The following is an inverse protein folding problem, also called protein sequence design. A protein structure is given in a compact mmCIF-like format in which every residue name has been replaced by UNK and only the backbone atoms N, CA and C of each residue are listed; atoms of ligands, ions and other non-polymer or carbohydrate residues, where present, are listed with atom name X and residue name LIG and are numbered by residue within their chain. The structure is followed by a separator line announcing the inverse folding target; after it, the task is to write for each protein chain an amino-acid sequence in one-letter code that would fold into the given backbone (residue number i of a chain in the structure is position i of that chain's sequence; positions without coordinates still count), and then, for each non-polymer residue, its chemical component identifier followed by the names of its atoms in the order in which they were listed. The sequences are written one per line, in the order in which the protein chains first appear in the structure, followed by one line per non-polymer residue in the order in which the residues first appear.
data_IF_660940466037
#
_entry.id   IF_660940466037
#
_cell.length_a   1.000
_cell.length_b   1.000
_cell.length_c   1.000
_cell.angle_alpha   90.00
_cell.angle_beta   90.00
_cell.angle_gamma   90.00
#
_symmetry.space_group_name_H-M   'P 1'
#
loop_
_entity.id
_entity.type
_entity.pdbx_description
1 polymer ?
#
# COMPACT_ATOMS: atom_id res chain seq x y z
N UNK A 1 4.68 25.81 -35.82
CA UNK A 1 5.46 24.95 -36.20
C UNK A 1 6.40 25.38 -37.39
N UNK A 2 7.60 24.61 -37.64
CA UNK A 2 8.73 25.43 -38.10
C UNK A 2 9.47 24.36 -39.66
N UNK A 3 8.70 25.42 -40.67
CA UNK A 3 8.49 24.87 -41.93
C UNK A 3 10.60 24.75 -42.57
N UNK A 4 10.95 23.64 -41.83
CA UNK A 4 12.22 23.48 -42.75
C UNK A 4 11.92 23.25 -44.15
N UNK A 5 11.74 24.04 -44.71
CA UNK A 5 11.30 24.12 -46.51
C UNK A 5 13.06 24.15 -47.43
N UNK A 6 13.87 22.84 -46.94
CA UNK A 6 15.31 22.77 -47.52
C UNK A 6 15.48 22.39 -48.90
N UNK A 7 15.76 24.14 -49.65
CA UNK A 7 16.18 24.01 -50.86
C UNK A 7 17.29 22.94 -51.36
N UNK A 8 16.83 22.10 -51.78
CA UNK A 8 17.51 21.14 -52.60
C UNK A 8 18.05 21.78 -54.12
N UNK A 9 19.36 22.36 -54.22
CA UNK A 9 20.27 23.53 -54.82
C UNK A 9 19.88 22.72 -56.87
N UNK A 10 19.81 23.46 -57.52
CA UNK A 10 19.46 24.19 -58.97
C UNK A 10 21.06 24.22 -59.49
N UNK A 11 21.61 25.39 -58.85
CA UNK A 11 22.01 25.96 -59.38
C UNK A 11 23.62 25.71 -59.98
N UNK A 12 23.98 24.54 -59.56
CA UNK A 12 25.72 24.16 -59.56
C UNK A 12 25.58 23.40 -60.45
N UNK A 13 24.65 22.93 -61.72
CA UNK A 13 24.67 21.93 -62.74
C UNK A 13 24.90 23.00 -63.89
N UNK A 14 24.37 24.26 -63.76
CA UNK A 14 24.45 25.13 -64.82
C UNK A 14 25.87 25.58 -65.37
N UNK A 15 26.83 25.55 -64.90
CA UNK A 15 28.39 25.50 -65.52
C UNK A 15 28.35 24.32 -66.48
N UNK A 16 28.30 22.79 -65.74
CA UNK A 16 28.76 21.58 -66.78
C UNK A 16 27.99 21.71 -67.93
N UNK A 17 26.61 22.21 -67.77
CA UNK A 17 25.75 21.65 -69.04
C UNK A 17 26.27 23.52 -70.00
N UNK A 18 27.03 24.03 -69.77
CA UNK A 18 27.22 25.23 -70.45
C UNK A 18 28.44 25.11 -71.51
N UNK A 19 29.10 24.12 -70.85
CA UNK A 19 30.65 23.30 -71.63
C UNK A 19 30.07 22.71 -72.32
N UNK A 20 29.17 21.51 -72.40
CA UNK A 20 29.23 20.68 -73.62
C UNK A 20 29.40 20.83 -75.23
N UNK A 21 28.62 22.16 -75.14
CA UNK A 21 28.53 22.59 -76.94
C UNK A 21 30.31 23.49 -77.45
N UNK A 22 31.09 23.47 -76.07
CA UNK A 22 32.09 23.91 -76.57
C UNK A 22 33.06 22.90 -76.54
N UNK A 23 32.81 21.67 -75.68
CA UNK A 23 33.44 20.33 -76.17
C UNK A 23 32.85 19.68 -77.54
N UNK A 24 31.67 19.69 -78.08
CA UNK A 24 31.42 19.65 -79.10
C UNK A 24 32.27 19.91 -79.72
N UNK A 25 31.96 21.15 -79.95
CA UNK A 25 33.28 22.35 -81.35
C UNK A 25 34.50 21.61 -81.56
N UNK A 26 35.29 21.48 -80.31
CA UNK A 26 36.66 21.35 -79.80
C UNK A 26 36.57 19.67 -80.13
N UNK A 27 35.87 18.90 -80.43
CA UNK A 27 35.70 17.67 -80.85
C UNK A 27 35.81 17.59 -82.73
N UNK A 28 34.89 18.14 -83.16
CA UNK A 28 34.87 17.85 -84.16
C UNK A 28 36.09 18.90 -85.33
N UNK A 29 36.45 20.24 -84.28
CA UNK A 29 37.62 20.56 -85.14
C UNK A 29 39.10 20.22 -84.68
N UNK A 30 38.95 19.15 -84.19
CA UNK A 30 40.44 18.34 -83.89
C UNK A 30 40.55 17.05 -84.57
N UNK A 31 38.68 16.35 -84.72
CA UNK A 31 38.76 15.41 -85.26
C UNK A 31 39.06 15.13 -86.74
N UNK A 32 38.50 17.03 -87.90
CA UNK A 32 38.85 16.75 -89.21
C UNK A 32 39.99 17.08 -89.10
N UNK A 33 40.86 16.41 -90.40
CA UNK A 33 42.01 16.52 -90.90
C UNK A 33 42.61 17.69 -91.29
N UNK A 34 43.23 18.56 -91.42
CA UNK A 34 43.75 19.43 -92.03
C UNK A 34 43.54 19.55 -93.64
N UNK A 35 44.26 18.33 -94.42
CA UNK A 35 44.03 17.92 -95.47
C UNK A 35 42.41 18.01 -96.27
N UNK A 36 41.71 17.49 -95.29
CA UNK A 36 40.08 17.82 -95.39
C UNK A 36 39.66 19.07 -95.32
N UNK A 37 39.77 19.93 -94.07
CA UNK A 37 39.62 21.23 -94.10
C UNK A 37 40.16 22.32 -95.23
N UNK A 38 41.71 21.87 -96.05
CA UNK A 38 41.76 22.89 -97.02
C UNK A 38 41.12 22.36 -98.13
N UNK A 39 40.39 23.55 -98.37
CA UNK A 39 39.18 23.58 -99.72
C UNK A 39 40.19 23.63 -101.40
N UNK A 40 41.35 23.75 -101.46
CA UNK A 40 41.95 23.56 -102.04
C UNK A 40 43.69 23.13 -101.67
N UNK A 41 44.56 22.40 -102.46
CA UNK A 41 46.01 22.62 -102.72
C UNK A 41 46.39 24.22 -102.94
N UNK A 42 47.33 24.52 -102.32
CA UNK A 42 47.75 25.98 -102.38
C UNK A 42 48.73 25.66 -103.27
N UNK A 43 48.70 26.64 -104.45
CA UNK A 43 50.15 26.42 -105.54
C UNK A 43 51.55 27.34 -105.06
N UNK A 44 51.78 27.42 -104.39
CA UNK A 44 52.65 28.38 -103.52
C UNK A 44 52.94 27.54 -102.10
N UNK A 45 54.02 26.91 -102.33
CA UNK A 45 54.41 25.74 -101.11
C UNK A 45 54.85 26.93 -99.92
N UNK A 46 55.18 27.80 -99.49
CA UNK A 46 55.53 29.04 -98.82
C UNK A 46 54.17 29.69 -97.78
N UNK A 47 53.00 29.50 -98.62
CA UNK A 47 51.89 29.61 -97.99
C UNK A 47 51.13 28.68 -97.51
N UNK A 48 51.22 27.70 -98.31
CA UNK A 48 50.75 26.31 -97.68
C UNK A 48 51.58 25.74 -96.45
N UNK A 49 52.83 26.09 -96.04
CA UNK A 49 53.27 25.62 -94.81
C UNK A 49 53.05 26.55 -94.09
N UNK A 50 52.62 28.31 -94.35
CA UNK A 50 52.42 29.23 -93.27
C UNK A 50 50.69 28.81 -92.98
N UNK A 51 50.15 28.37 -93.80
CA UNK A 51 48.39 27.69 -93.22
C UNK A 51 48.64 26.53 -92.44
N UNK A 52 49.74 25.76 -92.98
CA UNK A 52 49.84 24.24 -91.98
C UNK A 52 50.17 24.93 -90.65
N UNK A 53 50.89 25.82 -90.63
CA UNK A 53 51.79 26.38 -89.42
C UNK A 53 50.79 27.21 -88.48
N UNK A 54 49.28 27.87 -89.30
CA UNK A 54 48.39 28.52 -88.21
C UNK A 54 47.52 27.23 -87.55
N UNK A 55 46.83 26.12 -88.72
CA UNK A 55 46.39 25.58 -87.90
C UNK A 55 47.18 24.34 -86.88
N UNK A 56 48.18 24.16 -86.90
CA UNK A 56 49.23 23.39 -86.24
C UNK A 56 49.06 24.42 -85.19
N UNK A 57 49.27 25.56 -84.88
CA UNK A 57 49.28 26.44 -83.43
C UNK A 57 47.54 26.67 -83.09
N UNK A 58 46.39 26.63 -83.75
CA UNK A 58 45.28 26.40 -83.33
C UNK A 58 45.21 25.70 -82.45
N UNK A 59 44.87 24.11 -83.25
CA UNK A 59 45.21 22.83 -82.72
C UNK A 59 45.91 22.41 -81.21
N UNK A 60 46.90 23.66 -81.34
CA UNK A 60 47.61 23.60 -79.67
C UNK A 60 46.90 24.64 -78.79
N UNK A 61 46.40 25.52 -79.33
CA UNK A 61 45.06 26.15 -77.97
C UNK A 61 44.22 25.47 -78.07
N UNK A 62 43.10 24.68 -78.78
CA UNK A 62 42.09 23.88 -78.55
C UNK A 62 42.84 22.89 -77.95
N UNK A 63 43.39 22.30 -77.85
CA UNK A 63 44.39 21.23 -76.92
C UNK A 63 44.39 21.90 -75.70
N UNK A 64 45.29 23.15 -75.24
CA UNK A 64 45.01 23.39 -74.16
C UNK A 64 44.08 24.15 -73.74
N UNK A 65 42.94 24.49 -74.00
CA UNK A 65 41.55 24.68 -73.96
C UNK A 65 40.82 23.36 -73.34
N UNK A 66 40.78 22.01 -73.71
CA UNK A 66 40.59 21.33 -73.64
C UNK A 66 41.22 20.16 -72.05
N UNK A 67 42.73 20.46 -72.21
CA UNK A 67 42.89 20.43 -70.87
C UNK A 67 42.29 21.63 -69.84
N UNK A 68 42.16 21.95 -70.01
CA UNK A 68 41.96 22.88 -68.86
C UNK A 68 40.40 22.65 -68.29
N UNK A 69 39.72 22.60 -69.63
CA UNK A 69 37.85 22.43 -69.37
C UNK A 69 38.21 20.78 -68.89
N UNK A 70 39.22 19.83 -68.81
CA UNK A 70 39.14 18.26 -68.52
C UNK A 70 39.44 18.75 -66.87
N UNK A 71 40.67 19.56 -66.81
CA UNK A 71 41.19 19.78 -65.25
C UNK A 71 40.16 20.58 -64.66
N UNK A 72 39.06 21.40 -64.99
CA UNK A 72 37.35 21.31 -64.02
C UNK A 72 36.77 20.54 -64.12
N UNK A 73 35.91 19.60 -64.61
CA UNK A 73 35.44 18.38 -65.24
C UNK A 73 36.02 17.28 -63.53
N UNK A 74 37.27 17.62 -63.64
CA UNK A 74 37.99 16.47 -62.49
C UNK A 74 37.86 17.18 -61.52
N UNK A 75 38.36 18.34 -61.06
CA UNK A 75 37.42 18.95 -59.44
C UNK A 75 35.94 18.81 -59.33
N UNK A 76 34.95 19.38 -60.27
CA UNK A 76 33.43 19.55 -59.86
C UNK A 76 32.84 18.07 -59.91
N UNK A 77 33.62 16.78 -60.44
CA UNK A 77 33.18 15.86 -60.31
C UNK A 77 33.70 15.39 -58.72
N UNK A 78 34.93 15.92 -58.30
CA UNK A 78 35.63 15.16 -56.98
C UNK A 78 34.48 16.34 -55.65
N UNK A 79 34.04 17.88 -56.20
CA UNK A 79 33.54 18.38 -55.31
C UNK A 79 31.60 17.77 -55.18
N UNK A 80 31.39 17.40 -56.27
CA UNK A 80 30.26 16.40 -56.45
C UNK A 80 30.22 15.26 -55.51
N UNK A 81 31.55 14.16 -55.51
CA UNK A 81 31.33 12.98 -54.99
C UNK A 81 31.42 13.42 -53.48
N UNK A 82 32.38 14.30 -53.06
CA UNK A 82 32.25 14.63 -51.47
C UNK A 82 30.82 15.29 -51.14
N UNK A 83 29.79 16.32 -52.10
CA UNK A 83 28.25 16.53 -51.35
C UNK A 83 28.23 15.31 -51.19
N UNK A 84 27.95 14.14 -52.36
CA UNK A 84 27.21 12.70 -52.77
C UNK A 84 27.44 12.24 -51.59
N UNK A 85 28.47 11.97 -50.79
CA UNK A 85 28.85 11.55 -49.57
C UNK A 85 28.27 12.04 -48.13
N UNK A 86 28.72 13.30 -48.29
CA UNK A 86 27.60 14.14 -46.75
C UNK A 86 26.46 13.69 -47.24
N UNK A 87 25.71 14.07 -47.80
CA UNK A 87 24.48 13.80 -48.20
C UNK A 87 23.87 12.41 -47.66
N UNK A 88 24.50 11.66 -48.20
CA UNK A 88 24.16 10.41 -47.81
C UNK A 88 24.33 9.71 -46.72
N UNK A 89 25.55 10.34 -46.03
CA UNK A 89 25.36 10.28 -44.56
C UNK A 89 24.69 10.86 -43.47
N UNK A 90 24.32 12.01 -43.80
CA UNK A 90 23.23 12.82 -43.36
C UNK A 90 21.76 12.03 -43.64
N UNK A 91 21.27 11.48 -44.75
CA UNK A 91 20.77 10.31 -44.74
C UNK A 91 20.53 9.04 -43.51
N UNK A 92 21.67 8.72 -43.70
CA UNK A 92 22.02 7.89 -43.02
C UNK A 92 21.44 7.95 -41.26
N UNK A 93 22.01 9.39 -40.59
CA UNK A 93 21.13 9.88 -39.67
C UNK A 93 19.79 10.15 -39.57
N UNK A 94 19.33 10.56 -40.82
CA UNK A 94 17.86 10.66 -40.76
C UNK A 94 16.95 9.33 -40.05
N UNK A 95 17.77 8.56 -41.46
CA UNK A 95 16.99 7.13 -41.16
C UNK A 95 16.79 5.82 -39.82
N UNK A 96 18.40 6.36 -38.95
CA UNK A 96 18.27 6.25 -37.60
C UNK A 96 17.60 7.00 -36.83
N UNK A 97 17.39 8.10 -37.03
CA UNK A 97 16.81 9.21 -35.82
C UNK A 97 14.93 8.70 -36.38
N UNK A 98 14.51 8.40 -37.57
CA UNK A 98 13.67 8.10 -38.31
C UNK A 98 12.81 6.57 -37.35
N UNK A 99 13.63 5.65 -36.94
CA UNK A 99 13.38 4.51 -36.93
C UNK A 99 13.27 4.51 -35.17
N UNK A 100 14.11 5.73 -34.29
CA UNK A 100 14.64 5.57 -32.76
C UNK A 100 12.57 6.53 -32.50
N UNK A 101 12.31 7.27 -33.08
CA UNK A 101 10.82 7.98 -33.34
C UNK A 101 9.62 7.18 -33.43
N UNK A 102 9.85 6.06 -34.40
CA UNK A 102 8.92 4.68 -34.53
C UNK A 102 8.92 4.30 -33.42
N UNK A 103 10.10 3.99 -32.57
CA UNK A 103 10.09 2.90 -30.98
C UNK A 103 9.61 3.99 -30.23
N UNK A 104 9.59 5.30 -30.15
CA UNK A 104 9.21 5.65 -29.12
C UNK A 104 7.42 5.90 -29.04
N UNK A 105 7.19 6.25 -30.46
CA UNK A 105 5.43 6.24 -30.57
C UNK A 105 4.84 5.13 -30.43
N UNK A 106 5.91 3.98 -30.72
CA UNK A 106 5.34 2.40 -30.36
C UNK A 106 5.38 2.12 -28.53
N UNK A 107 6.03 2.80 -27.59
CA UNK A 107 6.07 3.17 -26.34
C UNK A 107 4.65 3.71 -26.15
N UNK A 108 4.98 5.06 -26.31
CA UNK A 108 3.37 5.55 -26.38
C UNK A 108 2.62 5.35 -26.25
N UNK A 109 1.78 4.68 -27.49
CA UNK A 109 0.85 4.06 -27.84
C UNK A 109 0.32 3.01 -26.93
N UNK A 110 0.87 2.19 -26.21
CA UNK A 110 1.08 1.13 -25.43
C UNK A 110 0.75 1.59 -24.12
N UNK A 111 1.89 2.64 -23.33
CA UNK A 111 1.34 3.68 -22.51
C UNK A 111 -0.16 4.24 -22.52
N UNK A 112 -0.61 4.88 -23.43
CA UNK A 112 -1.71 5.25 -23.80
C UNK A 112 -2.64 4.07 -23.59
N UNK A 113 -2.76 2.67 -24.09
CA UNK A 113 -3.30 1.67 -23.73
C UNK A 113 -3.59 1.60 -22.51
N UNK A 114 -2.12 1.26 -21.87
CA UNK A 114 -2.18 0.81 -20.65
C UNK A 114 -2.69 1.61 -19.35
N UNK A 115 -3.16 2.78 -19.82
CA UNK A 115 -3.93 4.35 -19.23
C UNK A 115 -5.30 4.12 -19.53
N UNK A 116 -5.70 3.70 -20.52
CA UNK A 116 -7.06 3.67 -21.09
C UNK A 116 -7.86 2.42 -20.38
N UNK A 117 -7.04 1.25 -20.03
CA UNK A 117 -7.48 0.20 -19.65
C UNK A 117 -7.60 0.74 -17.33
N UNK A 118 -6.63 1.04 -17.28
CA UNK A 118 -6.70 1.45 -15.77
C UNK A 118 -7.34 2.60 -15.48
N UNK A 119 -8.16 3.35 -16.41
CA UNK A 119 -9.17 4.39 -15.95
C UNK A 119 -10.33 3.73 -16.34
N UNK A 120 -10.88 2.54 -17.05
CA UNK A 120 -12.03 1.65 -16.75
C UNK A 120 -12.02 1.11 -15.93
N UNK A 121 -10.74 0.37 -14.95
CA UNK A 121 -11.12 -0.06 -14.25
C UNK A 121 -11.33 1.02 -12.75
N UNK A 122 -10.91 2.11 -12.47
CA UNK A 122 -11.05 3.29 -11.96
C UNK A 122 -12.60 3.81 -11.87
N UNK A 123 -13.11 3.84 -12.94
CA UNK A 123 -14.75 4.41 -13.17
C UNK A 123 -15.74 2.75 -13.03
N UNK A 124 -15.52 2.02 -13.53
CA UNK A 124 -15.76 1.01 -12.85
C UNK A 124 -15.78 0.57 -11.52
N UNK A 125 -14.95 1.01 -10.26
CA UNK A 125 -14.35 0.91 -9.44
C UNK A 125 -15.50 2.04 -8.54
N UNK A 126 -15.38 3.16 -9.61
CA UNK A 126 -16.13 4.41 -8.78
C UNK A 126 -17.80 3.89 -8.77
N UNK A 127 -18.27 3.52 -9.98
CA UNK A 127 -19.64 2.86 -10.31
C UNK A 127 -20.23 1.81 -9.22
N UNK A 128 -19.23 0.95 -8.75
CA UNK A 128 -19.71 -0.28 -7.83
C UNK A 128 -19.85 0.58 -6.37
N UNK A 129 -19.13 1.85 -5.90
CA UNK A 129 -18.84 2.38 -4.93
C UNK A 129 -20.16 3.59 -5.02
N UNK A 130 -20.14 3.99 -5.87
CA UNK A 130 -22.29 4.49 -6.08
C UNK A 130 -23.33 3.84 -5.70
N UNK A 131 -23.14 2.88 -6.09
CA UNK A 131 -23.92 1.50 -5.89
C UNK A 131 -24.04 1.44 -4.51
N UNK A 132 -23.07 1.21 -3.80
CA UNK A 132 -23.08 0.93 -2.35
C UNK A 132 -23.84 2.01 -1.61
N UNK A 133 -22.91 3.38 -2.05
CA UNK A 133 -22.96 4.21 -1.14
C UNK A 133 -24.74 4.58 -1.07
N UNK A 134 -25.18 4.58 -2.06
CA UNK A 134 -26.91 4.29 -2.33
C UNK A 134 -28.15 3.48 -1.93
N UNK A 135 -26.89 2.12 -1.37
CA UNK A 135 -27.62 1.47 -0.95
C UNK A 135 -27.30 1.49 0.97
N UNK A 136 -26.74 1.83 0.88
CA UNK A 136 -26.12 2.44 2.57
C UNK A 136 -27.05 3.86 2.97
N UNK A 137 -27.41 4.66 1.83
CA UNK A 137 -28.23 5.85 2.32
C UNK A 137 -29.97 5.59 2.35
N UNK A 138 -29.91 4.33 1.46
CA UNK A 138 -31.30 3.67 1.66
C UNK A 138 -31.60 2.96 2.39
N UNK A 139 -31.03 2.51 3.21
CA UNK A 139 -31.15 1.67 5.00
C UNK A 139 -30.88 2.49 5.58
N UNK A 140 -30.41 3.53 5.67
CA UNK A 140 -30.05 5.04 6.67
C UNK A 140 -32.08 5.13 6.71
N UNK A 141 -32.51 6.02 5.50
CA UNK A 141 -33.24 6.19 5.62
C UNK A 141 -34.41 5.46 5.87
N UNK A 142 -34.40 3.88 5.89
CA UNK A 142 -35.31 2.78 6.10
C UNK A 142 -35.49 3.03 7.66
N UNK A 143 -34.29 2.97 8.58
CA UNK A 143 -34.15 2.79 9.70
C UNK A 143 -34.34 4.19 10.32
N UNK A 144 -34.49 5.39 9.89
CA UNK A 144 -34.83 6.68 10.24
C UNK A 144 -36.46 6.80 10.03
N UNK A 145 -36.92 6.11 9.65
CA UNK A 145 -38.42 5.63 9.19
C UNK A 145 -38.87 5.20 9.94
N UNK A 146 -38.14 3.52 11.04
CA UNK A 146 -38.33 3.11 11.83
C UNK A 146 -38.47 3.70 13.08
N UNK A 147 -37.16 4.73 13.41
CA UNK A 147 -37.43 5.57 14.22
C UNK A 147 -38.34 6.50 14.65
N UNK A 148 -38.85 6.88 13.41
CA UNK A 148 -40.50 8.34 13.36
C UNK A 148 -41.42 7.65 14.11
N UNK A 149 -41.62 5.93 13.39
CA UNK A 149 -42.80 5.00 13.65
C UNK A 149 -42.90 4.91 15.15
N UNK A 150 -41.77 4.08 15.67
CA UNK A 150 -41.62 3.47 17.03
C UNK A 150 -41.92 5.13 18.20
N UNK A 151 -41.82 6.46 17.28
CA UNK A 151 -41.70 7.40 18.28
C UNK A 151 -43.22 7.71 18.09
N UNK A 152 -44.10 7.79 17.64
CA UNK A 152 -45.75 7.83 17.30
C UNK A 152 -46.37 6.75 18.12
N UNK A 153 -46.25 5.53 18.05
CA UNK A 153 -46.48 4.51 18.90
C UNK A 153 -46.70 5.16 20.78
N UNK A 154 -45.37 4.89 20.84
CA UNK A 154 -45.19 5.95 22.53
C UNK A 154 -46.21 6.92 22.72
N UNK A 155 -47.21 7.34 22.07
CA UNK A 155 -47.85 8.63 22.00
C UNK A 155 -49.08 8.42 22.79
N UNK A 156 -49.43 7.42 21.99
CA UNK A 156 -50.53 6.37 22.46
C UNK A 156 -51.07 5.84 23.94
N UNK A 157 -49.75 5.40 24.13
CA UNK A 157 -49.32 4.80 25.55
C UNK A 157 -48.94 5.71 26.52
N UNK A 158 -49.05 7.10 26.28
CA UNK A 158 -48.84 8.34 27.37
C UNK A 158 -49.67 8.32 28.71
N UNK A 159 -51.08 7.74 28.41
CA UNK A 159 -51.82 7.69 29.97
C UNK A 159 -51.82 5.84 30.85
N UNK A 160 -50.81 5.06 30.02
CA UNK A 160 -50.11 4.14 30.66
C UNK A 160 -48.93 4.64 30.80
N UNK A 161 -47.96 5.64 30.18
CA UNK A 161 -46.56 5.86 31.31
C UNK A 161 -47.00 7.02 31.95
N UNK A 162 -47.57 7.59 32.37
CA UNK A 162 -47.67 8.52 33.20
C UNK A 162 -48.47 7.54 34.80
N UNK A 163 -49.13 6.79 34.61
CA UNK A 163 -49.34 5.99 36.04
C UNK A 163 -47.98 4.82 36.44
N UNK A 164 -47.10 4.73 35.26
CA UNK A 164 -45.77 3.85 35.68
C UNK A 164 -44.95 4.73 35.96
N UNK A 165 -44.81 6.24 35.34
CA UNK A 165 -44.55 7.16 35.91
C UNK A 165 -44.08 7.68 37.42
N UNK A 166 -45.43 7.53 37.58
CA UNK A 166 -45.83 7.30 38.85
C UNK A 166 -45.13 6.78 39.98
N UNK A 167 -45.58 5.23 39.78
CA UNK A 167 -45.22 4.05 40.24
C UNK A 167 -43.78 3.98 40.35
N UNK A 168 -42.94 4.30 39.49
CA UNK A 168 -41.46 4.34 39.29
C UNK A 168 -41.19 5.62 39.92
N UNK A 169 -41.35 6.45 40.46
CA UNK A 169 -41.46 7.99 41.75
C UNK A 169 -41.70 7.51 42.57
N UNK A 170 -42.62 6.49 42.94
CA UNK A 170 -43.24 6.08 44.50
C UNK A 170 -41.70 4.75 44.67
N UNK A 171 -41.27 3.34 44.02
CA UNK A 171 -40.64 3.41 44.48
C UNK A 171 -39.27 3.46 44.26
N UNK A 172 -38.97 4.75 43.68
CA UNK A 172 -37.61 5.64 43.80
C UNK A 172 -37.31 5.98 45.10
N UNK A 173 -38.57 6.87 45.48
CA UNK A 173 -38.53 6.98 47.03
C UNK A 173 -38.31 6.09 48.02
N UNK A 174 -38.91 5.22 47.76
CA UNK A 174 -39.14 3.69 48.78
C UNK A 174 -38.05 3.28 48.94
N UNK A 175 -36.90 2.96 47.64
CA UNK A 175 -35.46 2.58 47.42
C UNK A 175 -34.54 3.60 47.91
N UNK A 176 -35.06 5.25 48.03
CA UNK A 176 -34.09 5.90 48.70
C UNK A 176 -34.24 5.99 49.96
N UNK A 177 -35.39 5.93 50.59
CA UNK A 177 -35.95 5.82 52.03
C UNK A 177 -35.04 4.69 52.66
N UNK A 178 -35.25 3.28 52.38
CA UNK A 178 -34.77 2.21 52.49
C UNK A 178 -33.38 2.41 52.53
N UNK A 179 -32.60 2.95 51.72
CA UNK A 179 -31.32 2.99 51.40
C UNK A 179 -30.41 4.09 52.93
N UNK A 180 -31.49 5.10 52.82
CA UNK A 180 -30.87 6.23 53.88
C UNK A 180 -30.91 5.73 55.47
N UNK A 181 -32.30 4.58 55.47
CA UNK A 181 -32.24 3.39 56.66
C UNK A 181 -30.77 2.49 56.44
N UNK A 182 -30.80 1.93 55.45
CA UNK A 182 -29.73 1.16 55.54
C UNK A 182 -28.33 1.89 56.00
N UNK A 183 -28.38 2.27 55.38
CA UNK A 183 -26.83 3.29 55.38
C UNK A 183 -26.76 4.51 56.60
N UNK A 184 -28.19 4.82 57.48
CA UNK A 184 -27.98 5.10 59.19
C UNK A 184 -27.77 3.74 59.80
N UNK A 185 -28.73 2.26 59.75
CA UNK A 185 -28.02 1.02 60.37
C UNK A 185 -26.36 0.68 60.60
N UNK A 186 -25.82 0.76 59.00
CA UNK A 186 -24.52 0.46 58.72
C UNK A 186 -23.66 1.82 59.44
N UNK A 187 -23.67 2.93 59.68
CA UNK A 187 -23.25 4.01 60.92
C UNK A 187 -23.76 3.44 62.09
N UNK A 188 -24.71 2.98 62.19
CA UNK A 188 -24.88 2.53 63.63
C UNK A 188 -24.19 1.24 64.16
N UNK A 189 -24.15 0.94 62.78
CA UNK A 189 -23.11 -1.05 63.48
C UNK A 189 -21.98 -0.95 63.28
N UNK A 190 -21.20 0.16 62.75
CA UNK A 190 -20.09 0.98 63.06
C UNK A 190 -19.21 1.57 63.23
N UNK A 191 -19.91 2.25 64.41
CA UNK A 191 -19.82 2.76 65.78
C UNK A 191 -19.86 1.77 66.81
N UNK A 192 -20.87 0.91 66.78
CA UNK A 192 -20.91 -0.46 67.55
C UNK A 192 -19.67 -1.55 67.51
N UNK A 193 -19.60 -1.51 66.19
CA UNK A 193 -17.83 -2.43 66.40
C UNK A 193 -16.89 -1.53 66.67
N UNK A 194 -16.77 0.21 66.59
CA UNK A 194 -15.57 0.82 67.17
C UNK A 194 -15.89 0.55 68.71
N UNK A 195 -16.71 0.91 69.24
CA UNK A 195 -17.23 1.13 70.93
C UNK A 195 -16.61 -0.66 71.10
N UNK A 196 -17.04 -1.72 70.90
CA UNK A 196 -16.54 -3.16 71.08
C UNK A 196 -15.34 -3.04 70.59
N UNK A 197 -14.19 -2.46 69.81
CA UNK A 197 -13.07 -2.69 69.44
C UNK A 197 -12.24 -1.72 70.74
N UNK A 198 -12.67 -0.63 70.67
CA UNK A 198 -12.46 -0.02 72.51
C UNK A 198 -12.07 -1.09 73.58
N UNK A 199 -13.45 -1.88 73.58
CA UNK A 199 -13.89 -2.57 74.83
C UNK A 199 -12.72 -3.80 74.91
N UNK A 200 -12.50 -4.71 73.75
CA UNK A 200 -11.51 -5.48 73.67
C UNK A 200 -9.93 -5.01 73.44
N UNK A 201 -9.55 -3.50 73.09
CA UNK A 201 -8.32 -3.11 73.57
C UNK A 201 -8.08 -2.50 74.93
N UNK A 202 -8.86 -2.47 76.37
CA UNK A 202 -9.28 -2.53 77.44
C UNK A 202 -9.40 -3.77 78.07
N UNK A 203 -9.85 -4.64 77.49
CA UNK A 203 -10.00 -5.88 78.51
C UNK A 203 -8.41 -6.44 77.53
N UNK A 204 -8.20 -6.38 76.08
CA UNK A 204 -6.64 -7.23 76.52
C UNK A 204 -5.40 -6.34 77.00
N UNK A 205 -6.01 -4.98 77.20
CA UNK A 205 -4.49 -4.26 78.11
C UNK A 205 -4.70 -4.93 79.84
N UNK A 206 -6.38 -5.04 80.42
CA UNK A 206 -6.51 -5.63 81.58
C UNK A 206 -5.88 -7.10 82.18
N UNK A 207 -5.93 -8.02 80.68
CA UNK A 207 -5.52 -9.50 80.70
C UNK A 207 -3.82 -9.63 80.44
N UNK A 208 -2.95 -8.65 79.83
CA UNK A 208 -1.87 -8.09 79.56
C UNK A 208 -1.31 -7.83 81.02
N UNK A 209 -2.01 -7.13 81.94
CA UNK A 209 -1.79 -6.34 83.41
C UNK A 209 -1.58 -7.63 84.56
N UNK A 210 -3.06 -8.94 84.31
CA UNK A 210 -3.26 -9.95 85.14
C UNK A 210 -1.71 -10.83 84.64
N UNK A 211 -1.47 -10.80 83.58
CA UNK A 211 -0.85 -11.71 83.16
C UNK A 211 0.73 -11.21 83.69
N UNK A 212 1.28 -10.37 83.28
CA UNK A 212 2.15 -9.40 84.23
C UNK A 212 2.27 -9.87 85.45
N UNK A 213 1.06 -9.91 86.41
CA UNK A 213 1.35 -9.50 87.60
C UNK A 213 1.38 -11.15 88.17
N UNK A 214 0.45 -12.26 87.58
CA UNK A 214 0.86 -13.36 87.73
C UNK A 214 2.26 -13.96 87.47
N UNK A 215 2.81 -13.42 86.36
CA UNK A 215 4.24 -13.61 86.13
C UNK A 215 5.17 -13.36 86.97
N UNK A 216 4.71 -11.92 87.39
CA UNK A 216 5.88 -11.47 88.85
C UNK A 216 5.53 -12.44 90.17
N UNK A 217 4.21 -12.62 90.24
CA UNK A 217 4.10 -13.40 91.71
C UNK A 217 4.40 -15.26 91.42
N UNK A 218 4.04 -15.57 90.17
CA UNK A 218 4.60 -16.79 90.20
C UNK A 218 6.30 -17.09 89.98
N UNK A 219 6.79 -15.99 89.75
CA UNK A 219 8.82 -15.56 89.93
C UNK A 219 8.78 -15.67 91.08
N UNK A 220 7.87 -14.83 92.35
CA UNK A 220 8.26 -14.86 93.90
C UNK A 220 8.06 -16.02 93.76
N UNK A 221 6.74 -16.49 93.77
CA UNK A 221 6.81 -18.15 94.57
C UNK A 221 7.34 -19.16 94.10
N UNK A 222 8.35 -19.21 92.98
CA UNK A 222 8.96 -19.95 92.17
C UNK A 222 10.60 -19.21 93.51
N UNK A 223 11.29 -18.25 93.51
CA UNK A 223 12.14 -17.94 94.11
C UNK A 223 11.89 -18.19 95.92
N UNK A 224 10.57 -18.43 96.55
CA UNK A 224 10.18 -18.80 97.45
C UNK A 224 10.35 -19.90 97.40
N UNK A 225 9.78 -21.13 96.62
CA UNK A 225 9.95 -22.08 96.31
C UNK A 225 10.94 -23.50 96.07
N UNK A 226 12.15 -22.68 95.11
CA UNK A 226 14.03 -22.78 95.34
C UNK A 226 14.23 -22.77 96.65
N UNK A 227 14.21 -21.37 97.42
CA UNK A 227 14.63 -21.28 98.29
C UNK A 227 14.52 -22.31 99.64
N UNK A 228 13.04 -22.53 100.06
CA UNK A 228 12.51 -23.44 100.38
C UNK A 228 12.64 -24.64 100.44
N UNK A 229 12.88 -25.44 99.27
CA UNK A 229 13.28 -26.74 98.78
C UNK A 229 14.97 -26.97 98.82
N UNK A 230 15.63 -25.53 98.09
CA UNK A 230 17.24 -25.89 99.30
C UNK A 230 17.57 -25.78 100.60
N UNK A 231 16.57 -25.53 101.16
CA UNK A 231 16.20 -25.81 103.18
C UNK A 231 15.99 -26.96 103.50
N UNK A 232 15.08 -27.79 102.64
CA UNK A 232 14.39 -28.75 102.86
C UNK A 232 14.38 -30.04 102.61
N UNK A 233 15.55 -29.97 101.55
CA UNK A 233 16.71 -31.32 101.17
C UNK A 233 17.69 -31.66 102.35
N UNK A 234 17.65 -31.22 103.93
CA UNK A 234 18.31 -31.56 105.40
C UNK A 234 17.67 -32.00 106.16
N UNK A 235 16.02 -32.07 105.98
CA UNK A 235 15.51 -32.47 107.12
C UNK A 235 13.83 -33.25 106.80
N UNK A 236 13.40 -34.54 107.35
CA UNK A 236 12.34 -35.29 107.01
C UNK A 236 12.04 -35.83 105.86
N UNK A 237 11.87 -36.95 105.76
CA UNK A 237 10.62 -37.35 104.68
C UNK A 237 9.14 -38.08 104.99
N UNK A 238 8.29 -38.03 104.86
CA UNK A 238 6.54 -38.38 104.70
C UNK A 238 6.05 -38.74 103.19
N UNK A 239 5.99 -40.15 103.05
CA UNK A 239 5.18 -40.38 102.44
C UNK A 239 3.87 -40.97 102.55
N UNK A 240 3.31 -40.08 101.63
CA UNK A 240 1.46 -40.69 101.25
C UNK A 240 0.81 -41.05 100.03
N UNK A 241 0.66 -42.02 99.59
CA UNK A 241 -0.15 -42.03 98.27
C UNK A 241 -1.61 -42.14 98.55
N UNK A 242 -2.69 -41.47 97.77
CA UNK A 242 -4.16 -42.08 97.87
C UNK A 242 -4.34 -42.15 96.03
N UNK A 243 -5.04 -43.29 95.79
CA UNK A 243 -5.51 -43.70 95.37
C UNK A 243 -7.09 -43.74 95.38
N UNK A 244 -8.20 -43.62 94.84
CA UNK A 244 -9.47 -43.29 94.55
C UNK A 244 -9.84 -43.71 92.83
N UNK A 245 -10.05 -45.15 92.64
CA UNK A 245 -10.67 -45.58 91.04
C UNK A 245 -12.15 -45.61 91.46
N UNK A 246 -12.73 -44.84 90.16
CA UNK A 246 -14.44 -45.11 90.06
C UNK A 246 -14.70 -45.03 88.39
N UNK A 247 -15.40 -46.00 88.28
CA UNK A 247 -15.82 -46.57 87.06
C UNK A 247 -16.99 -45.66 85.89
N UNK A 248 -17.28 -45.89 85.04
CA UNK A 248 -18.42 -45.88 83.65
C UNK A 248 -19.92 -45.43 84.59
N UNK A 249 -20.84 -45.08 83.94
CA UNK A 249 -22.11 -44.71 83.70
C UNK A 249 -22.26 -44.27 82.54
N UNK A 250 -23.16 -45.07 81.90
CA UNK A 250 -23.99 -44.24 80.78
C UNK A 250 -25.09 -43.40 80.65
N UNK A 251 -25.97 -43.41 79.65
CA UNK A 251 -27.10 -43.33 79.27
C UNK A 251 -28.24 -42.46 80.14
N UNK A 252 -29.26 -42.15 79.34
CA UNK A 252 -29.69 -41.80 77.97
C UNK A 252 -30.70 -41.10 77.79
N UNK A 253 -30.82 -40.87 76.75
CA UNK A 253 -32.42 -40.18 75.73
C UNK A 253 -32.70 -38.87 76.27
N UNK A 254 -33.55 -37.71 75.47
CA UNK A 254 -34.36 -38.66 74.06
C UNK A 254 -34.24 -37.38 73.07
N UNK A 255 -33.62 -37.23 71.54
CA UNK A 255 -34.24 -37.83 70.56
C UNK A 255 -36.19 -36.80 69.94
N UNK A 256 -36.52 -36.60 69.21
CA UNK A 256 -35.90 -37.57 67.34
C UNK A 256 -36.17 -35.83 66.81
N UNK A 257 -35.90 -35.69 65.42
CA UNK A 257 -35.43 -36.42 64.19
C UNK A 257 -35.49 -35.27 62.97
N UNK A 258 -35.50 -35.18 61.76
CA UNK A 258 -35.71 -36.70 60.89
C UNK A 258 -34.33 -36.31 59.08
N UNK A 259 -33.98 -37.36 59.23
CA UNK A 259 -33.80 -37.56 57.50
C UNK A 259 -33.34 -36.87 56.85
N UNK A 260 -31.77 -36.48 56.02
CA UNK A 260 -31.94 -36.88 54.96
C UNK A 260 -31.93 -38.01 54.00
N UNK A 261 -32.13 -38.29 52.63
CA UNK A 261 -31.65 -39.29 51.71
C UNK A 261 -31.32 -38.86 50.62
N UNK A 262 -30.70 -39.86 49.46
CA UNK A 262 -30.08 -39.25 48.33
C UNK A 262 -30.82 -39.73 47.40
N UNK A 263 -30.09 -39.70 45.88
CA UNK A 263 -30.23 -40.25 44.54
C UNK A 263 -30.93 -39.35 43.24
N UNK A 264 -31.23 -39.35 42.29
CA UNK A 264 -31.46 -39.66 40.95
C UNK A 264 -30.54 -38.96 39.76
N UNK A 265 -30.06 -39.92 39.38
CA UNK A 265 -29.83 -39.48 37.80
C UNK A 265 -30.14 -40.00 36.48
N UNK A 266 -30.70 -39.83 35.94
CA UNK A 266 -30.19 -39.86 34.62
C UNK A 266 -31.02 -39.32 33.19
N UNK A 267 -30.53 -38.36 32.54
CA UNK A 267 -30.62 -38.52 30.77
C UNK A 267 -31.75 -37.70 30.78
N UNK A 268 -31.79 -36.51 29.08
CA UNK A 268 -31.03 -36.74 28.44
C UNK A 268 -31.08 -35.44 27.12
N UNK A 269 -29.95 -35.34 26.66
CA UNK A 269 -29.80 -34.51 25.47
C UNK A 269 -30.81 -33.15 25.12
N UNK A 270 -30.48 -32.01 24.41
CA UNK A 270 -28.94 -31.79 23.30
C UNK A 270 -28.78 -30.41 23.30
N UNK A 271 -27.27 -30.66 23.21
CA UNK A 271 -26.36 -29.73 22.05
C UNK A 271 -26.77 -28.57 21.65
N UNK A 272 -25.73 -27.38 21.66
CA UNK A 272 -24.27 -28.00 20.45
C UNK A 272 -23.06 -26.61 21.38
N UNK A 273 -22.04 -27.19 21.27
CA UNK A 273 -20.63 -26.93 21.09
C UNK A 273 -21.19 -25.06 20.83
N UNK A 274 -19.62 -24.94 21.21
CA UNK A 274 -18.38 -24.81 21.94
C UNK A 274 -17.39 -23.83 20.90
N UNK A 275 -16.73 -23.06 21.58
CA UNK A 275 -14.89 -23.74 22.36
C UNK A 275 -14.49 -24.22 21.13
N UNK A 276 -13.20 -23.56 20.95
CA UNK A 276 -12.46 -22.67 21.51
C UNK A 276 -11.18 -22.46 21.04
N UNK A 277 -10.39 -21.53 20.89
CA UNK A 277 -8.97 -21.44 21.14
C UNK A 277 -8.19 -20.93 19.59
N UNK A 278 -7.08 -19.76 19.64
CA UNK A 278 -6.17 -19.30 18.49
C UNK A 278 -4.84 -19.70 19.27
N UNK A 279 -3.47 -19.24 18.91
CA UNK A 279 -3.25 -18.81 17.53
C UNK A 279 -2.04 -19.49 17.67
N UNK A 280 -1.08 -19.22 15.97
CA UNK A 280 0.20 -18.96 15.88
C UNK A 280 0.52 -19.77 14.96
N UNK A 281 1.81 -19.17 14.10
CA UNK A 281 3.07 -19.64 13.87
C UNK A 281 2.92 -20.94 12.21
N UNK A 282 3.70 -21.14 11.07
CA UNK A 282 4.61 -19.84 10.52
C UNK A 282 5.70 -20.82 9.77
N UNK A 283 5.85 -20.14 8.47
CA UNK A 283 6.80 -20.23 7.04
C UNK A 283 6.49 -22.23 6.59
N UNK A 284 6.49 -21.21 5.54
CA UNK A 284 6.92 -21.67 4.06
C UNK A 284 6.87 -22.94 3.30
N UNK A 285 7.15 -22.22 1.91
CA UNK A 285 7.86 -23.84 0.55
C UNK A 285 6.45 -23.72 -0.79
N UNK A 286 6.58 -22.58 -1.34
CA UNK A 286 6.78 -23.14 -2.85
C UNK A 286 6.46 -23.48 -4.04
N UNK A 287 6.13 -23.87 -4.87
CA UNK A 287 6.06 -24.09 -6.18
C UNK A 287 4.60 -25.15 -6.17
N UNK A 288 4.11 -25.50 -7.33
CA UNK A 288 4.56 -24.69 -8.89
C UNK A 288 3.67 -24.37 -9.63
N UNK A 289 3.77 -24.15 -11.05
CA UNK A 289 2.51 -23.79 -12.04
C UNK A 289 1.65 -24.32 -12.49
N UNK A 290 0.51 -23.55 -13.58
CA UNK A 290 -0.45 -23.73 -14.62
C UNK A 290 -0.65 -22.52 -14.77
N UNK A 291 -0.49 -21.90 -16.40
CA UNK A 291 -1.01 -21.21 -16.63
C UNK A 291 -2.77 -21.47 -17.51
N UNK A 292 -3.24 -20.95 -17.59
CA UNK A 292 -4.26 -20.77 -18.65
C UNK A 292 -4.83 -19.84 -19.28
N UNK A 293 -4.30 -20.11 -20.32
CA UNK A 293 -4.77 -18.94 -21.05
C UNK A 293 -6.42 -19.07 -22.01
N UNK A 294 -7.37 -17.94 -21.46
CA UNK A 294 -8.36 -17.57 -21.80
C UNK A 294 -8.37 -16.92 -23.11
N UNK A 295 -9.20 -17.21 -24.00
CA UNK A 295 -9.10 -16.64 -25.71
C UNK A 295 -10.57 -15.65 -25.69
N UNK A 296 -9.81 -14.04 -25.62
CA UNK A 296 -10.37 -12.94 -25.62
C UNK A 296 -10.70 -12.89 -27.38
N UNK A 297 -12.26 -12.57 -27.75
CA UNK A 297 -12.43 -12.20 -28.60
C UNK A 297 -12.53 -10.90 -29.19
N UNK A 298 -12.52 -11.01 -30.71
CA UNK A 298 -11.97 -10.25 -31.72
C UNK A 298 -12.96 -9.03 -31.29
N UNK A 299 -13.42 -8.26 -30.48
CA UNK A 299 -13.92 -6.85 -30.95
C UNK A 299 -13.35 -5.92 -32.19
N UNK A 300 -13.92 -5.59 -33.35
CA UNK A 300 -13.65 -5.26 -34.51
C UNK A 300 -14.18 -3.67 -34.01
N UNK A 301 -13.47 -2.43 -33.59
CA UNK A 301 -13.97 -1.45 -33.34
C UNK A 301 -13.45 -0.51 -34.36
N UNK A 302 -14.62 0.20 -35.38
CA UNK A 302 -14.53 0.96 -36.60
C UNK A 302 -14.24 2.35 -35.72
N UNK A 303 -13.37 2.72 -36.33
CA UNK A 303 -12.50 4.02 -36.35
C UNK A 303 -13.19 5.00 -37.42
N UNK A 304 -14.27 5.91 -38.18
CA UNK A 304 -14.59 6.48 -38.58
C UNK A 304 -13.63 7.70 -39.05
N UNK A 305 -13.06 7.93 -40.19
CA UNK A 305 -11.96 9.10 -40.82
C UNK A 305 -12.44 10.02 -40.23
N UNK A 306 -13.33 10.55 -39.94
CA UNK A 306 -14.04 12.42 -39.76
C UNK A 306 -13.57 12.81 -38.69
N UNK A 307 -13.11 12.06 -38.03
CA UNK A 307 -12.49 12.91 -36.59
C UNK A 307 -11.71 13.13 -36.21
N UNK A 308 -10.46 13.81 -37.33
CA UNK A 308 -9.02 14.19 -37.34
C UNK A 308 -9.39 15.22 -38.39
N UNK A 309 -10.15 15.79 -39.33
CA UNK A 309 -10.23 17.28 -39.78
C UNK A 309 -10.85 18.33 -39.11
N UNK A 310 -10.61 18.78 -37.90
CA UNK A 310 -10.76 19.76 -36.93
C UNK A 310 -9.85 20.26 -36.73
N UNK A 311 -8.63 20.01 -36.66
CA UNK A 311 -7.35 21.08 -36.10
C UNK A 311 -6.60 21.34 -37.34
N UNK A 312 -6.84 22.28 -38.26
CA UNK A 312 -6.36 22.81 -38.89
C UNK A 312 -6.29 24.47 -39.68
N UNK A 313 -6.65 25.16 -38.32
CA UNK A 313 -6.81 26.52 -38.32
C UNK A 313 -6.64 27.32 -37.03
N UNK A 314 -5.16 27.50 -36.87
CA UNK A 314 -4.36 29.11 -36.22
C UNK A 314 -2.72 28.45 -36.35
#
# INVERSE_FOLDING_TARGET
MAAYVTRCGSDQNSETFQILPILDSLEQDLLTPYVEKRKKHENNPKIELQNALKEITQREQDLKAAIGISKFLIRSNKDLLQKLKLSNEEKTELFTKIKDLETEITVGKNEVILLQEKNHEIISSLDNTEDELERINDDYHKLLKEKSKNKMNMSLDSISLDRFSAEINDMTLKFREEYDLTLKAKIDAEIRCANLEEEVKKLNKDITRLENNMGRKNRGEMEILQFLQRKSIRESPVNMSIKTDIDDYEDNYQEVSKFSIESGIPNENMSVRGSFLSPTNVYNICTQDSITVLSVPKTQVLFDEEFFKTVSFI
#
